data_IF_154692827459
#
_entry.id   IF_154692827459
#
_cell.length_a   1.000
_cell.length_b   1.000
_cell.length_c   1.000
_cell.angle_alpha   90.00
_cell.angle_beta   90.00
_cell.angle_gamma   90.00
#
_symmetry.space_group_name_H-M   'P 1'
#
loop_
_entity.id
_entity.type
_entity.pdbx_description
1 polymer ?
#
# COMPACT_ATOMS: atom_id res chain seq x y z
N UNK A 1 -3.39 -17.18 5.30
CA UNK A 1 -3.88 -18.12 4.67
C UNK A 1 -1.93 -18.00 3.81
N UNK A 2 -1.49 -19.11 3.80
CA UNK A 2 0.11 -19.25 3.20
C UNK A 2 -0.23 -20.16 1.91
N UNK A 3 0.98 -20.38 1.32
CA UNK A 3 1.82 -21.17 0.43
C UNK A 3 2.43 -22.21 0.47
N UNK A 4 3.01 -23.43 0.23
CA UNK A 4 4.08 -24.36 0.12
C UNK A 4 5.07 -23.36 -0.27
N UNK A 5 5.17 -22.83 -1.35
CA UNK A 5 6.16 -21.88 -1.93
C UNK A 5 6.72 -20.96 -0.87
N UNK A 6 6.19 -20.33 0.03
CA UNK A 6 6.14 -19.28 1.08
C UNK A 6 6.87 -19.96 1.80
N UNK A 7 6.50 -21.16 2.79
CA UNK A 7 7.25 -22.09 3.61
C UNK A 7 8.60 -22.59 3.36
N UNK A 8 8.01 -22.93 1.98
CA UNK A 8 9.87 -23.27 1.52
C UNK A 8 10.69 -21.86 1.17
N UNK A 9 10.23 -20.77 0.69
CA UNK A 9 11.34 -19.07 1.22
C UNK A 9 11.67 -19.27 2.74
N UNK A 10 10.84 -19.07 3.59
CA UNK A 10 10.47 -19.20 5.03
C UNK A 10 11.98 -19.88 5.02
N UNK A 11 12.09 -21.31 5.15
CA UNK A 11 12.70 -21.81 5.65
C UNK A 11 14.26 -22.15 5.34
N UNK A 12 14.12 -20.83 4.12
CA UNK A 12 15.68 -20.83 3.93
C UNK A 12 16.52 -19.72 4.67
N UNK A 13 17.88 -19.54 4.72
CA UNK A 13 19.00 -18.85 5.23
C UNK A 13 19.49 -19.42 6.46
N UNK A 14 19.43 -17.95 7.21
CA UNK A 14 19.69 -18.28 8.74
C UNK A 14 18.93 -19.48 9.58
N UNK A 15 19.33 -20.55 10.03
CA UNK A 15 18.58 -21.26 10.92
C UNK A 15 17.38 -20.62 12.43
N UNK A 16 18.29 -19.54 12.74
CA UNK A 16 17.39 -19.27 13.82
C UNK A 16 16.32 -18.08 13.43
N UNK A 17 16.84 -17.38 12.09
CA UNK A 17 15.64 -16.52 11.82
C UNK A 17 14.79 -17.17 10.46
N UNK A 18 15.21 -18.45 10.25
CA UNK A 18 13.80 -19.26 9.88
C UNK A 18 13.13 -19.92 10.37
N UNK A 19 13.49 -20.43 11.79
CA UNK A 19 12.76 -20.97 12.81
C UNK A 19 11.59 -19.76 12.84
N UNK A 20 12.27 -19.26 13.62
CA UNK A 20 11.32 -17.82 13.44
C UNK A 20 10.12 -17.44 12.82
N UNK A 21 10.63 -17.04 11.63
CA UNK A 21 9.49 -17.20 10.54
C UNK A 21 8.69 -18.10 10.12
N UNK A 22 8.82 -19.95 10.28
CA UNK A 22 7.90 -20.98 10.40
C UNK A 22 6.76 -20.86 11.60
N UNK A 23 8.09 -20.21 12.83
CA UNK A 23 6.80 -20.65 14.20
C UNK A 23 5.80 -19.54 14.20
N UNK A 24 6.41 -18.35 13.49
CA UNK A 24 4.86 -17.22 12.96
C UNK A 24 3.88 -17.56 12.42
N UNK A 25 4.20 -18.85 10.95
CA UNK A 25 3.26 -18.91 9.93
C UNK A 25 2.68 -20.36 10.13
N UNK A 26 2.84 -20.66 11.52
CA UNK A 26 2.07 -22.58 11.89
C UNK A 26 0.99 -22.33 11.96
N UNK A 27 0.20 -21.69 12.14
CA UNK A 27 -0.97 -21.22 12.42
C UNK A 27 -1.50 -20.58 11.12
N UNK A 28 -1.05 -20.49 9.88
CA UNK A 28 -2.10 -19.83 8.29
C UNK A 28 -2.71 -20.88 8.01
N UNK A 29 -3.44 -21.13 7.79
CA UNK A 29 -3.93 -22.21 6.58
C UNK A 29 -2.97 -22.22 5.17
N UNK A 30 -2.70 -23.31 4.93
CA UNK A 30 -2.13 -23.89 3.78
C UNK A 30 -3.18 -23.58 2.43
N UNK A 31 -2.50 -23.17 1.39
CA UNK A 31 -3.62 -22.77 0.32
C UNK A 31 -3.10 -23.84 -0.32
N UNK A 32 -4.12 -24.43 -1.35
CA UNK A 32 -4.17 -25.60 -2.28
C UNK A 32 -3.52 -24.71 -3.65
N UNK A 33 -2.78 -25.94 -4.17
CA UNK A 33 -2.43 -25.61 -5.90
C UNK A 33 -2.54 -26.05 -6.96
N UNK A 34 -3.98 -25.86 -7.32
CA UNK A 34 -5.39 -26.87 -7.98
C UNK A 34 -4.45 -26.47 -9.86
N UNK A 35 -4.55 -27.14 -10.44
CA UNK A 35 -3.97 -27.39 -11.77
C UNK A 35 -4.22 -25.87 -12.39
N UNK A 36 -5.46 -25.41 -12.15
CA UNK A 36 -5.42 -23.78 -12.70
C UNK A 36 -4.30 -22.73 -12.38
N UNK A 37 -3.89 -22.69 -11.36
CA UNK A 37 -2.56 -22.18 -10.87
C UNK A 37 -1.58 -22.17 -11.86
N UNK A 38 -1.07 -23.85 -11.80
CA UNK A 38 0.05 -23.77 -12.75
C UNK A 38 -0.51 -23.35 -14.14
N UNK A 39 -1.41 -23.76 -15.11
CA UNK A 39 -1.68 -23.00 -16.36
C UNK A 39 -1.45 -21.32 -16.14
N UNK A 40 -2.10 -20.13 -15.10
CA UNK A 40 -1.98 -19.30 -14.96
C UNK A 40 -0.44 -18.95 -14.58
N UNK A 41 0.45 -19.70 -13.89
CA UNK A 41 2.04 -19.30 -14.21
C UNK A 41 2.35 -19.21 -15.43
N UNK A 42 2.08 -20.63 -16.62
CA UNK A 42 2.45 -20.31 -17.67
C UNK A 42 2.01 -19.04 -18.32
N UNK A 43 1.00 -18.82 -18.67
CA UNK A 43 0.16 -17.63 -19.08
C UNK A 43 0.27 -15.92 -18.63
N UNK A 44 1.48 -15.96 -17.29
CA UNK A 44 1.69 -14.85 -16.90
C UNK A 44 3.36 -14.49 -17.24
N UNK A 45 3.94 -16.23 -17.54
CA UNK A 45 5.63 -15.87 -18.23
C UNK A 45 5.19 -15.13 -19.96
N UNK A 46 4.54 -16.31 -20.10
CA UNK A 46 4.34 -16.16 -21.40
C UNK A 46 3.97 -14.55 -22.51
N UNK A 47 2.82 -14.16 -21.77
CA UNK A 47 2.40 -13.19 -21.57
C UNK A 47 3.79 -11.82 -21.20
N UNK A 48 4.67 -12.43 -20.59
CA UNK A 48 5.57 -11.47 -20.22
C UNK A 48 5.35 -10.03 -19.03
N UNK A 49 4.19 -10.72 -18.12
CA UNK A 49 3.77 -10.42 -16.80
C UNK A 49 4.82 -10.40 -16.29
N UNK A 50 5.31 -11.44 -15.86
CA UNK A 50 6.51 -12.15 -14.67
C UNK A 50 8.00 -12.56 -15.69
N UNK A 51 8.31 -12.26 -15.57
CA UNK A 51 9.93 -12.60 -16.18
C UNK A 51 10.02 -13.85 -15.92
N UNK A 52 10.78 -14.60 -16.97
CA UNK A 52 10.95 -16.70 -16.45
C UNK A 52 11.79 -16.65 -15.43
N UNK A 53 13.17 -16.01 -15.33
CA UNK A 53 13.55 -16.32 -13.99
C UNK A 53 13.04 -16.22 -13.07
N UNK A 54 11.81 -15.34 -13.15
CA UNK A 54 11.10 -14.81 -11.46
C UNK A 54 9.89 -15.99 -11.25
N UNK A 55 9.87 -17.00 -11.96
CA UNK A 55 8.73 -18.09 -11.65
C UNK A 55 8.28 -17.90 -10.17
N UNK A 56 8.89 -17.56 -9.28
CA UNK A 56 7.78 -17.99 -7.75
C UNK A 56 6.97 -17.00 -7.56
N UNK A 57 7.70 -15.08 -7.92
CA UNK A 57 6.71 -14.30 -8.50
C UNK A 57 5.34 -14.88 -9.20
N UNK A 58 5.71 -15.47 -10.20
CA UNK A 58 4.45 -15.92 -10.85
C UNK A 58 3.44 -17.04 -10.20
N UNK A 59 4.10 -17.82 -9.55
CA UNK A 59 3.26 -18.93 -8.60
C UNK A 59 2.93 -18.33 -7.17
N UNK A 60 3.13 -17.36 -6.58
CA UNK A 60 2.43 -16.41 -5.31
C UNK A 60 1.38 -15.72 -6.43
N UNK A 61 1.09 -15.12 -7.29
CA UNK A 61 0.45 -14.10 -8.11
C UNK A 61 -0.82 -15.31 -8.06
N UNK A 62 -0.23 -16.63 -9.06
CA UNK A 62 -1.36 -17.47 -9.37
C UNK A 62 -2.29 -18.39 -8.07
N UNK A 63 -1.24 -18.56 -7.32
CA UNK A 63 -1.94 -19.19 -6.25
C UNK A 63 -3.30 -18.67 -5.54
N UNK A 64 -2.57 -17.15 -5.58
CA UNK A 64 -3.47 -16.20 -5.06
C UNK A 64 -4.61 -15.76 -5.38
N UNK A 65 -4.24 -15.44 -7.20
CA UNK A 65 -5.88 -15.14 -8.13
C UNK A 65 -6.64 -16.60 -7.69
N UNK A 66 -6.40 -17.72 -8.13
CA UNK A 66 -7.14 -19.20 -8.39
C UNK A 66 -7.68 -19.54 -6.66
N UNK A 67 -7.37 -18.96 -5.68
CA UNK A 67 -7.65 -19.38 -4.40
C UNK A 67 -8.85 -17.94 -3.77
N UNK A 68 -8.87 -17.01 -4.85
CA UNK A 68 -9.51 -16.00 -4.36
C UNK A 68 -8.96 -15.38 -3.48
N UNK A 69 -7.76 -15.13 -3.08
CA UNK A 69 -6.95 -14.46 -2.12
C UNK A 69 -7.54 -12.71 -2.56
N UNK A 70 -7.91 -11.99 -1.40
CA UNK A 70 -8.19 -10.46 -1.97
C UNK A 70 -6.96 -9.81 -1.89
N UNK A 71 -6.08 -10.22 -1.36
CA UNK A 71 -4.59 -9.12 -1.11
C UNK A 71 -3.48 -10.01 -1.19
N UNK A 72 -2.55 -10.08 -2.57
CA UNK A 72 -1.39 -10.42 -2.03
C UNK A 72 -0.49 -9.14 -1.67
N UNK A 73 0.32 -9.31 -0.63
CA UNK A 73 1.25 -8.18 -0.19
C UNK A 73 2.38 -8.56 -0.55
N UNK A 74 3.36 -7.68 -1.20
CA UNK A 74 4.79 -7.68 -1.61
C UNK A 74 5.57 -6.86 -1.46
N UNK A 75 7.09 -6.55 -0.76
CA UNK A 75 8.19 -5.76 -1.81
C UNK A 75 8.53 -5.73 -2.71
N UNK A 76 8.32 -6.48 -3.78
CA UNK A 76 8.65 -6.57 -5.02
C UNK A 76 8.05 -5.58 -6.36
N UNK A 77 8.62 -4.62 -6.14
CA UNK A 77 8.25 -3.77 -6.97
C UNK A 77 8.77 -3.70 -8.41
N UNK A 78 10.10 -4.46 -8.70
CA UNK A 78 10.58 -4.70 -10.14
C UNK A 78 9.38 -6.27 -10.97
N UNK A 79 9.16 -6.82 -10.20
CA UNK A 79 8.02 -7.88 -10.97
C UNK A 79 6.58 -7.62 -10.63
N UNK A 80 6.21 -7.37 -9.30
CA UNK A 80 4.79 -7.39 -8.56
C UNK A 80 4.03 -6.20 -8.53
N UNK A 81 4.59 -5.52 -7.79
CA UNK A 81 3.62 -4.24 -7.16
C UNK A 81 3.90 -3.09 -8.12
N UNK A 82 4.81 -3.09 -9.31
CA UNK A 82 4.70 -1.55 -10.30
C UNK A 82 3.60 -2.13 -10.87
N UNK A 83 3.33 -0.78 -11.01
CA UNK A 83 1.56 -0.03 -11.81
C UNK A 83 1.45 -0.80 -13.26
N UNK A 84 2.69 -0.73 -14.28
CA UNK A 84 2.75 -1.05 -15.49
C UNK A 84 2.32 -3.07 -14.91
N UNK A 85 3.12 -3.39 -13.98
CA UNK A 85 3.28 -5.01 -13.77
C UNK A 85 1.78 -5.36 -13.60
N UNK A 86 1.09 -4.71 -12.41
CA UNK A 86 -0.10 -5.50 -12.06
C UNK A 86 -1.30 -4.82 -13.21
N UNK A 87 -1.18 -3.98 -13.78
CA UNK A 87 -1.96 -3.83 -15.24
C UNK A 87 -1.77 -5.03 -16.57
N UNK A 88 -0.54 -5.80 -16.48
CA UNK A 88 -0.49 -6.65 -17.44
C UNK A 88 -1.13 -8.11 -16.47
N UNK A 89 -0.74 -8.21 -15.35
CA UNK A 89 -1.09 -9.13 -14.62
C UNK A 89 -2.68 -9.50 -14.44
N UNK A 90 -3.21 -8.49 -14.21
CA UNK A 90 -4.84 -8.42 -14.13
C UNK A 90 -5.16 -8.71 -15.97
N UNK A 91 -4.70 -7.83 -16.73
CA UNK A 91 -5.53 -7.98 -17.79
C UNK A 91 -5.44 -9.75 -18.45
N UNK A 92 -4.06 -10.55 -18.14
CA UNK A 92 -3.61 -11.77 -18.24
C UNK A 92 -4.70 -12.77 -17.40
N UNK A 93 -5.22 -12.62 -16.27
CA UNK A 93 -5.82 -12.82 -15.25
C UNK A 93 -7.18 -13.36 -16.05
N UNK A 94 -7.78 -11.51 -16.39
CA UNK A 94 -8.94 -11.53 -17.20
C UNK A 94 -8.91 -12.25 -18.13
N UNK A 95 -7.93 -12.33 -18.90
CA UNK A 95 -8.14 -12.80 -19.96
C UNK A 95 -8.50 -14.56 -20.20
N UNK A 96 -8.14 -14.99 -19.33
CA UNK A 96 -7.83 -16.76 -18.79
C UNK A 96 -9.28 -17.29 -17.91
N UNK A 97 -10.08 -15.25 -17.25
CA UNK A 97 -11.21 -15.71 -16.42
C UNK A 97 -11.03 -15.68 -14.79
N UNK A 98 -10.13 -15.29 -14.49
CA UNK A 98 -9.91 -15.56 -13.02
C UNK A 98 -10.39 -13.96 -13.10
N UNK A 99 -10.45 -13.82 -11.70
CA UNK A 99 -10.62 -12.28 -10.95
C UNK A 99 -9.08 -12.27 -10.71
N UNK A 100 -8.66 -10.74 -10.65
CA UNK A 100 -7.61 -11.00 -10.05
C UNK A 100 -7.08 -11.01 -9.18
N UNK A 101 -6.38 -11.24 -7.94
CA UNK A 101 -5.79 -10.60 -6.59
C UNK A 101 -4.85 -9.52 -6.83
N UNK A 102 -5.71 -8.36 -5.22
CA UNK A 102 -5.39 -6.98 -5.64
C UNK A 102 -3.74 -6.90 -4.98
N UNK A 103 -2.44 -6.86 -5.55
CA UNK A 103 -1.11 -6.66 -6.08
C UNK A 103 -0.63 -5.31 -4.70
N UNK A 104 -0.48 -5.72 -3.91
CA UNK A 104 -0.40 -4.07 -2.87
C UNK A 104 0.99 -3.74 -2.00
N UNK A 105 1.70 -3.13 -1.68
CA UNK A 105 2.67 -3.26 -0.57
C UNK A 105 1.92 -3.44 0.64
N UNK A 106 2.95 -3.65 1.88
CA UNK A 106 2.51 -3.83 3.32
C UNK A 106 2.12 -1.76 3.55
N UNK A 107 2.21 -1.05 3.36
CA UNK A 107 1.99 0.47 3.12
C UNK A 107 0.46 0.70 3.03
N UNK A 108 0.48 0.15 1.55
CA UNK A 108 -0.98 0.57 0.76
C UNK A 108 -1.90 -0.21 1.52
N UNK A 109 -1.58 -1.68 1.82
CA UNK A 109 -2.86 -2.26 2.36
C UNK A 109 -3.17 -1.52 4.07
N UNK A 110 -2.12 -1.14 4.69
CA UNK A 110 -2.12 -0.41 6.24
C UNK A 110 -2.96 0.75 5.88
N UNK A 111 -2.81 1.39 4.55
CA UNK A 111 -3.36 2.67 4.34
C UNK A 111 -4.98 2.77 4.36
N UNK A 112 -4.77 1.64 3.02
CA UNK A 112 -6.79 1.15 2.90
C UNK A 112 -7.78 0.62 4.09
N UNK A 113 -6.97 -0.53 5.07
CA UNK A 113 -7.48 -0.81 6.40
C UNK A 113 -7.92 0.38 7.72
N UNK A 114 -6.70 1.47 7.35
CA UNK A 114 -6.80 2.21 8.41
C UNK A 114 -8.18 3.50 7.80
N UNK A 115 -8.47 3.36 6.58
CA UNK A 115 -9.50 4.39 5.72
C UNK A 115 -10.13 3.58 5.89
N UNK A 116 -10.88 2.22 5.80
CA UNK A 116 -12.15 1.71 6.52
C UNK A 116 -12.68 1.56 7.56
N UNK A 117 -11.02 1.37 8.75
CA UNK A 117 -11.39 1.79 9.92
C UNK A 117 -12.29 2.99 10.31
N UNK A 118 -11.93 4.15 9.30
CA UNK A 118 -12.29 5.70 10.03
C UNK A 118 -13.65 5.84 9.19
N UNK A 119 -13.82 5.30 7.85
CA UNK A 119 -14.91 5.06 7.27
C UNK A 119 -16.29 4.43 8.01
N UNK A 120 -15.93 3.43 8.55
CA UNK A 120 -16.86 2.56 9.85
C UNK A 120 -17.14 2.84 10.97
N UNK A 121 -15.90 3.97 11.53
CA UNK A 121 -15.91 5.21 12.78
C UNK A 121 -16.71 6.17 12.38
N UNK A 122 -17.68 6.67 12.72
CA UNK A 122 -17.92 8.11 12.63
C UNK A 122 -17.04 8.52 13.09
N UNK A 123 -16.52 9.65 12.21
CA UNK A 123 -15.48 10.76 12.37
C UNK A 123 -15.06 11.37 13.81
N UNK A 124 -14.05 10.81 13.66
CA UNK A 124 -12.78 11.26 15.28
C UNK A 124 -13.23 12.72 14.87
N UNK A 125 -13.51 13.28 16.59
CA UNK A 125 -13.69 14.81 17.12
C UNK A 125 -12.14 15.34 16.70
N UNK A 126 -11.06 14.32 16.64
CA UNK A 126 -9.74 15.31 16.39
C UNK A 126 -9.14 15.67 14.92
N UNK A 127 -10.05 14.61 13.74
CA UNK A 127 -10.35 14.82 12.71
C UNK A 127 -11.04 16.34 12.06
N UNK A 128 -12.10 16.39 12.79
CA UNK A 128 -13.29 17.38 12.98
C UNK A 128 -12.76 18.64 12.61
N UNK A 129 -11.74 18.50 13.98
CA UNK A 129 -11.35 19.65 14.23
C UNK A 129 -10.53 20.34 13.13
N UNK A 130 -9.07 19.25 12.83
CA UNK A 130 -8.32 19.35 11.67
C UNK A 130 -9.00 19.95 10.43
N UNK A 131 -10.05 19.20 9.82
CA UNK A 131 -10.66 19.82 8.64
C UNK A 131 -11.27 21.31 8.96
N UNK A 132 -11.94 21.71 10.29
CA UNK A 132 -11.88 23.30 10.40
C UNK A 132 -10.92 24.04 10.59
N UNK A 133 -10.41 23.51 11.36
CA UNK A 133 -8.52 24.81 10.81
C UNK A 133 -8.45 24.59 9.64
N UNK A 134 -8.07 23.78 8.62
CA UNK A 134 -7.67 23.84 7.31
C UNK A 134 -8.98 24.94 6.46
N UNK A 135 -10.18 24.69 6.77
CA UNK A 135 -11.34 25.65 6.09
C UNK A 135 -11.01 26.85 6.28
N UNK A 136 -11.10 27.10 8.17
CA UNK A 136 -10.63 28.52 8.33
C UNK A 136 -9.53 29.31 7.95
N UNK A 137 -8.51 28.60 7.84
CA UNK A 137 -7.80 28.73 6.68
C UNK A 137 -7.60 28.92 5.29
N UNK A 138 -8.18 28.55 5.14
CA UNK A 138 -8.18 28.06 3.22
C UNK A 138 -8.95 29.83 3.18
N UNK A 139 -9.92 29.71 4.06
CA UNK A 139 -11.32 30.82 4.26
C UNK A 139 -10.59 32.17 3.90
N UNK A 140 -9.07 32.46 4.73
CA UNK A 140 -8.38 33.91 5.07
C UNK A 140 -7.86 34.14 3.15
N UNK A 141 -7.95 33.44 2.37
CA UNK A 141 -7.80 33.69 1.20
C UNK A 141 -8.89 33.48 0.11
N UNK A 142 -8.58 34.16 -1.71
CA UNK A 142 -9.93 34.32 -2.22
C UNK A 142 -9.71 33.63 -3.20
N UNK A 143 -8.80 33.00 -3.44
CA UNK A 143 -8.87 31.67 -4.42
C UNK A 143 -7.74 30.82 -4.10
N UNK A 144 -7.68 29.85 -4.55
CA UNK A 144 -6.59 28.57 -4.34
C UNK A 144 -5.14 28.94 -4.74
N UNK A 145 -4.93 30.14 -5.58
CA UNK A 145 -3.89 30.18 -6.30
C UNK A 145 -3.22 31.01 -5.22
N UNK A 146 -3.78 32.21 -4.59
CA UNK A 146 -3.19 32.87 -3.63
C UNK A 146 -2.48 32.26 -2.26
N UNK A 147 -3.52 31.28 -2.07
CA UNK A 147 -3.20 29.89 -0.79
C UNK A 147 -1.79 29.26 -1.09
N UNK A 148 -2.11 28.94 -2.53
CA UNK A 148 -0.52 28.26 -3.05
C UNK A 148 0.88 29.41 -2.74
N UNK A 149 0.63 30.21 -3.31
CA UNK A 149 1.43 31.21 -3.54
C UNK A 149 2.28 31.65 -2.07
N UNK A 150 0.75 31.68 -1.27
CA UNK A 150 1.60 31.60 0.49
C UNK A 150 2.41 30.87 0.47
N UNK A 151 1.86 29.45 0.96
CA UNK A 151 2.73 28.52 1.38
C UNK A 151 3.99 28.34 0.56
N UNK A 152 4.05 28.65 -0.37
CA UNK A 152 5.41 28.45 -1.27
C UNK A 152 6.11 29.35 -0.45
N UNK A 153 5.88 30.49 -0.36
CA UNK A 153 6.71 32.12 -0.39
C UNK A 153 6.76 31.34 1.67
N UNK A 154 6.35 30.92 2.34
CA UNK A 154 6.56 30.37 3.35
C UNK A 154 7.46 28.93 3.95
N UNK A 155 7.45 28.31 2.82
CA UNK A 155 7.96 27.33 3.08
C UNK A 155 9.80 28.05 2.58
N UNK A 156 9.49 28.94 1.55
CA UNK A 156 11.01 29.49 0.96
C UNK A 156 11.42 30.09 2.50
N UNK A 157 10.80 30.57 3.46
CA UNK A 157 11.27 31.38 4.61
C UNK A 157 11.61 30.41 5.46
N UNK A 158 11.23 29.34 5.87
CA UNK A 158 11.57 28.02 6.67
C UNK A 158 12.85 27.31 6.20
N UNK A 159 12.55 26.95 4.44
CA UNK A 159 14.12 26.56 4.23
C UNK A 159 15.18 27.25 4.75
N UNK A 160 15.29 29.00 4.60
CA UNK A 160 16.09 29.69 5.25
C UNK A 160 16.69 29.50 6.21
N UNK A 161 15.42 29.57 7.00
CA UNK A 161 15.64 29.29 8.32
C UNK A 161 16.28 27.71 8.72
N UNK A 162 16.16 26.60 8.47
CA UNK A 162 17.29 25.54 8.08
C UNK A 162 15.94 24.55 8.86
N UNK A 163 15.08 24.92 8.79
CA UNK A 163 13.71 24.21 9.37
C UNK A 163 12.97 23.45 8.50
N UNK A 164 12.99 21.51 8.51
CA UNK A 164 12.19 20.90 7.87
C UNK A 164 10.91 20.94 7.43
N UNK A 165 10.07 21.68 8.72
CA UNK A 165 8.86 21.68 8.51
C UNK A 165 8.05 23.36 8.81
N UNK A 166 7.04 23.26 8.35
CA UNK A 166 6.05 24.62 8.47
C UNK A 166 5.50 24.15 9.94
N UNK A 167 5.45 25.38 11.20
CA UNK A 167 4.60 25.24 12.15
C UNK A 167 2.85 25.15 12.05
N UNK A 168 2.27 24.77 13.01
CA UNK A 168 0.92 24.83 12.46
C UNK A 168 0.81 26.30 12.21
N UNK A 169 -0.52 26.80 11.41
CA UNK A 169 -0.79 28.08 11.86
C UNK A 169 -1.56 28.23 12.90
N UNK A 170 -1.58 29.99 13.46
CA UNK A 170 -1.70 30.10 14.44
C UNK A 170 -3.27 30.02 14.75
N UNK A 171 -3.62 29.54 16.01
CA UNK A 171 -4.99 29.32 16.28
C UNK A 171 -5.33 30.76 17.08
N UNK A 172 -6.84 30.87 16.82
CA UNK A 172 -7.55 32.14 17.64
C UNK A 172 -6.86 32.40 19.22
N UNK A 173 -6.46 31.79 19.69
CA UNK A 173 -6.29 31.78 21.20
C UNK A 173 -4.99 32.11 21.14
N UNK A 174 -3.87 32.07 20.32
CA UNK A 174 -2.53 32.95 20.65
C UNK A 174 -3.02 34.09 20.38
N UNK A 175 -3.67 35.17 19.96
CA UNK A 175 -3.83 36.06 19.76
C UNK A 175 -4.55 37.13 21.24
N UNK A 176 -5.06 36.02 21.49
CA UNK A 176 -5.49 36.82 23.28
C UNK A 176 -3.89 36.73 24.44
N UNK A 177 -3.29 36.35 24.11
CA UNK A 177 -1.90 36.38 24.97
C UNK A 177 -0.82 37.33 24.79
N UNK A 178 -0.87 38.21 24.37
CA UNK A 178 -0.34 39.36 23.71
C UNK A 178 -0.90 40.91 24.18
N UNK A 179 -1.22 40.50 25.93
CA UNK A 179 -1.58 41.79 26.52
C UNK A 179 -1.09 42.10 28.12
#
# INVERSE_FOLDING_TARGET
>A
MISDIVLNEASRGDAIAAQQRLEVLADLPVLDVPLEAITLVENLIDAGAIPEHSRPDAQHIAIATVNNVEYLVSWNYKHIVNETKRNLINEVCHAVGFQPTTLCTPIELIEEIQVKEKHDTRMDPVLEECYRMKEEFAAQFKSSQELYDYLKAEQKKFKALGWKYLPPPPTRNDQNKKD
#
